data_IF_838012685736
#
_entry.id   IF_838012685736
#
_cell.length_a   1.000
_cell.length_b   1.000
_cell.length_c   1.000
_cell.angle_alpha   90.00
_cell.angle_beta   90.00
_cell.angle_gamma   90.00
#
_symmetry.space_group_name_H-M   'P 1'
#
loop_
_entity.id
_entity.type
_entity.pdbx_description
1 polymer ?
#
# COMPACT_ATOMS: atom_id res chain seq x y z
N UNK A 1 20.21 14.98 -0.17
CA UNK A 1 19.21 15.05 -1.19
C UNK A 1 18.15 15.47 -0.56
N UNK A 2 16.58 16.61 -0.87
CA UNK A 2 15.97 16.89 -0.31
C UNK A 2 15.03 16.35 -0.32
N UNK A 3 14.65 16.08 0.99
CA UNK A 3 13.00 15.72 1.55
C UNK A 3 12.47 16.29 1.08
N UNK A 4 11.43 15.82 -0.30
CA UNK A 4 9.92 16.11 -0.88
C UNK A 4 8.73 16.03 0.03
N UNK A 5 8.46 17.60 0.44
CA UNK A 5 7.93 17.70 1.64
C UNK A 5 6.23 17.17 1.34
N UNK A 6 5.64 16.65 2.03
CA UNK A 6 4.26 16.04 2.28
C UNK A 6 3.10 17.05 1.02
N UNK A 7 3.88 18.35 0.76
CA UNK A 7 2.68 19.28 0.54
C UNK A 7 1.66 19.15 -0.42
N UNK A 8 2.04 18.22 -1.69
CA UNK A 8 1.66 17.70 -3.03
C UNK A 8 -0.22 16.88 -2.70
N UNK A 9 -0.01 16.24 -1.58
CA UNK A 9 -1.20 15.89 -0.95
C UNK A 9 -2.58 16.62 -0.08
N UNK A 10 -2.39 17.55 0.51
CA UNK A 10 -2.87 18.51 1.32
C UNK A 10 -3.51 19.33 0.27
N UNK A 11 -3.32 19.44 -0.69
CA UNK A 11 -3.85 21.16 -1.31
C UNK A 11 -5.19 19.99 -2.20
N UNK A 12 -5.22 18.46 -2.37
CA UNK A 12 -6.64 17.65 -3.48
C UNK A 12 -7.67 17.29 -2.46
N UNK A 13 -7.12 16.49 -1.44
CA UNK A 13 -7.92 15.74 -0.16
C UNK A 13 -8.51 16.04 0.78
N UNK A 14 -10.17 17.36 0.39
CA UNK A 14 -10.77 17.46 1.79
C UNK A 14 -10.77 16.41 3.12
N UNK A 15 -9.60 15.19 3.03
CA UNK A 15 -9.54 14.27 4.59
C UNK A 15 -9.16 15.11 5.50
N UNK A 16 -9.57 15.17 6.75
CA UNK A 16 -8.74 15.80 7.71
C UNK A 16 -8.14 15.36 8.45
N UNK A 17 -6.30 15.42 8.14
CA UNK A 17 -5.68 14.61 7.99
C UNK A 17 -4.76 14.29 9.97
N UNK A 18 -5.22 14.13 10.73
CA UNK A 18 -4.67 14.14 12.00
C UNK A 18 -4.23 12.95 12.29
N UNK A 19 -4.05 11.69 11.04
CA UNK A 19 -4.11 10.30 11.50
C UNK A 19 -3.27 9.36 10.32
N UNK A 20 -3.13 9.77 9.28
CA UNK A 20 -2.72 9.46 8.23
C UNK A 20 -0.94 9.55 7.43
N UNK A 21 -0.19 8.33 7.86
CA UNK A 21 0.80 8.79 7.01
C UNK A 21 0.89 7.60 5.82
N UNK A 22 1.06 8.60 4.92
CA UNK A 22 1.44 7.76 3.65
C UNK A 22 2.67 7.67 3.48
N UNK A 23 3.55 6.62 2.99
CA UNK A 23 4.55 6.20 3.05
C UNK A 23 5.30 5.77 1.52
N UNK A 24 5.40 7.11 1.08
CA UNK A 24 6.06 6.79 -0.63
C UNK A 24 7.67 6.63 -0.30
N UNK A 25 7.89 5.63 0.21
CA UNK A 25 9.32 5.19 0.57
C UNK A 25 8.93 3.63 -0.14
N UNK A 26 10.15 2.77 -0.81
CA UNK A 26 10.31 1.38 -0.10
C UNK A 26 10.10 1.35 1.02
N UNK A 27 9.62 0.37 1.43
CA UNK A 27 9.70 -0.24 3.23
C UNK A 27 10.90 0.36 3.67
N UNK A 28 12.18 -0.13 3.16
CA UNK A 28 13.33 0.42 3.48
C UNK A 28 13.22 2.25 4.00
N UNK A 29 12.49 3.17 3.52
CA UNK A 29 12.58 4.64 4.23
C UNK A 29 11.37 4.95 4.75
N UNK A 30 10.58 4.05 5.48
CA UNK A 30 9.51 4.16 6.61
C UNK A 30 10.49 3.59 7.37
N UNK A 31 11.57 2.99 6.82
CA UNK A 31 12.39 2.24 7.83
C UNK A 31 14.02 2.85 6.98
N UNK A 32 14.17 3.74 7.34
CA UNK A 32 15.33 4.37 7.52
C UNK A 32 16.03 3.87 8.82
N UNK A 33 15.14 3.02 9.17
CA UNK A 33 15.15 2.14 10.26
C UNK A 33 14.41 0.94 9.93
N UNK A 34 15.24 -0.30 9.15
CA UNK A 34 15.00 -1.69 9.13
C UNK A 34 13.77 -1.95 9.54
N UNK A 35 12.70 -1.86 8.85
CA UNK A 35 11.36 -2.73 9.21
C UNK A 35 10.72 -2.95 10.17
N UNK A 36 11.44 -2.22 11.78
CA UNK A 36 11.48 -2.23 13.02
C UNK A 36 10.09 -1.22 13.74
N UNK A 37 10.59 0.15 12.87
CA UNK A 37 9.98 1.18 13.46
C UNK A 37 8.36 0.87 13.43
N UNK A 38 7.82 0.32 13.06
CA UNK A 38 6.48 0.41 12.87
C UNK A 38 6.19 -0.51 14.18
N UNK A 39 7.03 -1.69 13.91
CA UNK A 39 6.69 -2.69 15.24
C UNK A 39 7.23 -2.32 16.68
N UNK A 40 8.19 -1.55 16.35
CA UNK A 40 8.74 -1.36 17.63
C UNK A 40 8.80 -0.18 18.59
N UNK A 41 8.07 0.92 17.39
CA UNK A 41 7.55 2.13 18.18
C UNK A 41 6.82 2.32 18.93
N UNK A 42 7.13 2.53 20.74
CA UNK A 42 5.89 2.25 21.23
C UNK A 42 5.10 3.61 21.39
N UNK A 43 5.45 4.44 20.93
CA UNK A 43 5.04 6.15 20.97
C UNK A 43 4.06 6.43 19.73
N UNK A 44 4.41 5.46 18.27
CA UNK A 44 3.29 5.76 16.86
C UNK A 44 3.26 4.20 16.81
N UNK A 45 1.90 4.22 16.46
CA UNK A 45 1.29 3.26 16.37
C UNK A 45 -0.77 4.13 15.04
N UNK A 46 0.02 3.88 13.94
CA UNK A 46 -0.97 4.64 12.80
C UNK A 46 -2.38 3.79 13.08
N UNK A 47 -4.00 4.42 12.12
CA UNK A 47 -4.94 3.51 12.54
C UNK A 47 -4.86 2.61 11.33
N UNK A 48 -4.00 2.76 10.09
CA UNK A 48 -3.71 2.07 8.63
C UNK A 48 -2.54 2.29 8.10
N UNK A 49 -2.27 1.26 7.63
CA UNK A 49 -0.78 1.48 7.02
C UNK A 49 -1.06 1.07 5.56
N UNK A 50 -0.60 1.77 4.33
CA UNK A 50 -0.46 1.28 3.40
C UNK A 50 1.20 1.03 2.54
N UNK A 51 1.30 -0.27 2.19
CA UNK A 51 2.44 -0.57 1.69
C UNK A 51 2.81 -0.80 0.44
N UNK A 52 3.96 -0.31 -0.05
CA UNK A 52 4.43 -0.35 -1.43
C UNK A 52 5.78 -0.86 -1.15
N UNK A 53 6.55 -1.50 -2.39
CA UNK A 53 7.71 -2.20 -2.09
C UNK A 53 8.43 -2.44 -1.25
N UNK A 54 7.95 -3.50 -0.42
CA UNK A 54 8.52 -4.12 0.76
C UNK A 54 9.82 -4.83 0.07
N UNK A 55 11.08 -4.36 0.79
CA UNK A 55 12.66 -5.23 0.52
C UNK A 55 13.56 -5.73 1.08
N UNK A 56 12.64 -6.07 2.69
CA UNK A 56 13.33 -7.03 3.46
C UNK A 56 12.04 -7.97 4.45
N UNK A 57 12.92 -9.21 4.53
CA UNK A 57 11.82 -10.26 5.17
C UNK A 57 11.44 -9.63 6.61
N UNK A 58 10.50 -10.06 6.56
CA UNK A 58 9.94 -9.12 8.24
C UNK A 58 9.63 -10.89 9.09
N UNK A 59 10.43 -11.42 10.00
CA UNK A 59 10.51 -11.81 11.14
C UNK A 59 8.70 -12.59 11.75
N UNK A 60 8.48 -13.79 11.66
CA UNK A 60 7.03 -14.41 12.43
C UNK A 60 6.69 -13.33 13.77
N UNK A 61 8.00 -12.99 14.53
CA UNK A 61 7.68 -12.68 15.79
C UNK A 61 7.06 -11.22 15.41
N UNK A 62 7.36 -10.33 14.27
CA UNK A 62 7.08 -9.16 13.93
C UNK A 62 5.53 -9.10 13.14
N UNK A 63 5.51 -10.31 12.28
CA UNK A 63 4.08 -10.94 11.66
C UNK A 63 3.28 -10.53 12.86
N UNK A 64 3.23 -11.49 14.14
CA UNK A 64 2.01 -11.40 15.54
C UNK A 64 2.18 -9.74 15.63
N UNK A 65 3.15 -8.99 16.07
CA UNK A 65 2.67 -8.00 16.30
C UNK A 65 1.86 -6.79 15.29
N UNK A 66 1.51 -7.26 14.14
CA UNK A 66 0.95 -6.76 13.12
C UNK A 66 -0.23 -6.88 13.27
N UNK A 67 -0.51 -8.00 13.84
CA UNK A 67 -2.35 -8.68 13.96
C UNK A 67 -3.41 -8.35 13.88
N UNK A 68 -3.44 -6.77 14.21
CA UNK A 68 -4.40 -5.72 14.68
C UNK A 68 -4.31 -4.98 14.10
N UNK A 69 -3.19 -4.60 12.94
CA UNK A 69 -3.04 -3.37 12.66
C UNK A 69 -3.35 -3.58 10.67
N UNK A 70 -4.68 -2.56 10.40
CA UNK A 70 -5.33 -2.43 9.47
C UNK A 70 -3.86 -1.84 7.64
N UNK A 71 -3.82 -3.32 7.06
CA UNK A 71 -3.09 -3.08 6.57
C UNK A 71 -3.47 -3.47 4.61
N UNK A 72 -2.56 -2.50 3.80
CA UNK A 72 -2.83 -2.61 2.67
C UNK A 72 -1.80 -2.67 2.03
N UNK A 73 -1.26 -3.33 1.25
CA UNK A 73 0.09 -3.74 0.59
C UNK A 73 -0.80 -3.15 -1.07
N UNK A 74 0.47 -3.10 -1.92
CA UNK A 74 0.33 -2.42 -3.64
C UNK A 74 1.40 -3.03 -4.01
N UNK A 75 1.43 -3.59 -5.36
CA UNK A 75 2.89 -4.53 -5.90
C UNK A 75 2.44 -5.00 -7.44
N UNK A 76 3.64 -5.22 -8.02
CA UNK A 76 3.16 -5.63 -9.46
C UNK A 76 3.64 -6.89 -9.27
N UNK A 77 3.04 -7.78 -10.16
CA UNK A 77 3.66 -9.47 -10.49
C UNK A 77 4.93 -9.19 -10.93
N UNK A 78 5.13 -8.60 -12.00
CA UNK A 78 6.17 -8.89 -12.93
C UNK A 78 7.18 -7.70 -12.73
N UNK A 79 7.14 -6.97 -10.94
CA UNK A 79 8.08 -5.94 -10.88
C UNK A 79 9.89 -6.73 -10.60
N UNK A 80 10.99 -6.16 -11.53
CA UNK A 80 11.81 -6.65 -11.72
C UNK A 80 12.97 -5.78 -11.19
N UNK A 81 12.52 -4.93 -9.90
CA UNK A 81 13.68 -3.93 -9.49
C UNK A 81 13.22 -4.73 -7.68
N UNK A 82 11.97 -4.74 -7.49
CA UNK A 82 11.89 -5.34 -5.95
C UNK A 82 10.66 -6.32 -6.17
N UNK A 83 11.26 -7.69 -6.68
CA UNK A 83 11.23 -8.83 -6.70
C UNK A 83 9.92 -9.24 -5.77
N UNK A 84 8.78 -9.12 -6.25
CA UNK A 84 7.20 -9.53 -4.90
C UNK A 84 7.41 -11.18 -4.56
N UNK A 85 7.85 -12.01 -4.96
CA UNK A 85 8.06 -13.02 -4.61
C UNK A 85 8.77 -13.31 -3.29
N UNK A 86 10.10 -12.59 -3.39
CA UNK A 86 11.64 -12.62 -2.35
C UNK A 86 10.62 -11.65 -0.96
N UNK A 87 9.61 -10.75 -1.42
CA UNK A 87 9.45 -10.34 0.19
C UNK A 87 8.21 -10.20 0.47
N UNK A 88 6.79 -9.22 -0.31
CA UNK A 88 6.00 -8.99 -0.16
C UNK A 88 4.91 -9.86 -0.20
N UNK A 89 4.86 -10.99 -0.89
CA UNK A 89 3.99 -11.98 -1.48
C UNK A 89 4.26 -12.97 0.14
N UNK A 90 5.41 -13.43 0.42
CA UNK A 90 5.55 -14.79 2.11
C UNK A 90 4.71 -13.65 2.87
N UNK A 91 5.12 -12.35 3.11
CA UNK A 91 5.06 -11.76 4.11
C UNK A 91 3.33 -11.54 4.38
N UNK A 92 2.75 -10.87 3.15
CA UNK A 92 1.34 -10.89 3.06
C UNK A 92 0.72 -12.35 3.35
N UNK A 93 0.94 -13.48 2.71
CA UNK A 93 0.77 -14.39 3.17
C UNK A 93 1.04 -15.35 4.29
N UNK A 94 1.38 -14.97 4.88
CA UNK A 94 1.96 -14.96 6.52
C UNK A 94 0.99 -14.12 7.92
N UNK A 95 0.97 -13.10 7.06
CA UNK A 95 -0.25 -11.86 8.05
C UNK A 95 -1.21 -11.85 7.46
N UNK A 96 -1.66 -12.21 6.50
CA UNK A 96 -3.26 -12.94 6.21
C UNK A 96 -3.63 -13.76 7.34
N UNK A 97 -3.02 -14.92 7.58
CA UNK A 97 -3.00 -15.90 8.24
C UNK A 97 -3.94 -15.63 10.17
N UNK A 98 -3.33 -14.19 9.99
CA UNK A 98 -3.24 -14.05 11.76
C UNK A 98 -4.12 -12.45 11.63
N UNK A 99 -4.20 -11.29 10.74
CA UNK A 99 -4.61 -10.66 10.42
C UNK A 99 -5.65 -10.58 9.37
N UNK A 100 -7.10 -10.27 9.82
CA UNK A 100 -8.20 -10.44 8.59
C UNK A 100 -8.44 -9.44 7.81
N UNK A 101 -7.31 -7.90 8.35
CA UNK A 101 -7.55 -6.66 8.03
C UNK A 101 -6.61 -6.43 7.56
N UNK A 102 -5.81 -7.29 6.72
CA UNK A 102 -4.34 -7.58 5.65
C UNK A 102 -4.97 -7.73 4.29
N UNK A 103 -5.11 -6.27 3.34
CA UNK A 103 -5.13 -6.82 1.87
C UNK A 103 -4.11 -6.50 1.22
N UNK A 104 -4.32 -6.54 -0.49
CA UNK A 104 -2.90 -6.46 -1.05
C UNK A 104 -3.83 -6.59 -2.70
N UNK A 105 -3.65 -5.48 -3.02
CA UNK A 105 -4.09 -5.14 -4.77
C UNK A 105 -2.62 -5.53 -5.58
N UNK A 106 -2.46 -6.83 -6.04
CA UNK A 106 -1.54 -7.19 -6.88
C UNK A 106 -1.78 -7.72 -8.49
N UNK A 107 -1.23 -6.15 -9.15
CA UNK A 107 -1.13 -5.70 -10.38
C UNK A 107 -0.51 -6.89 -11.69
N UNK A 108 -1.37 -6.71 -12.57
CA UNK A 108 -0.57 -7.82 -13.37
C UNK A 108 0.51 -6.67 -14.47
N UNK A 109 -0.32 -5.55 -14.39
CA UNK A 109 -0.04 -4.26 -15.12
C UNK A 109 -0.28 -3.19 -14.42
N UNK A 110 0.72 -2.20 -14.61
CA UNK A 110 -0.03 -0.51 -14.01
C UNK A 110 -0.41 0.30 -15.23
N UNK A 111 -1.75 0.53 -15.44
CA UNK A 111 -1.82 1.34 -17.07
C UNK A 111 -2.17 2.54 -15.86
N UNK A 112 -2.69 3.68 -16.75
CA UNK A 112 -3.40 4.86 -16.76
C UNK A 112 -4.91 4.29 -16.98
N UNK A 113 -5.69 4.40 -16.02
CA UNK A 113 -6.99 4.35 -15.95
C UNK A 113 -8.02 5.52 -16.16
N UNK A 114 -7.46 6.77 -15.54
CA UNK A 114 -7.23 8.16 -15.68
C UNK A 114 -7.73 8.79 -16.46
N UNK A 115 -7.16 8.38 -17.99
CA UNK A 115 -7.27 8.71 -19.42
C UNK A 115 -6.36 9.86 -19.85
N UNK A 116 -5.33 10.39 -18.34
CA UNK A 116 -4.12 11.87 -18.73
C UNK A 116 -3.50 11.10 -19.74
N UNK A 117 -3.24 10.32 -19.82
CA UNK A 117 -1.99 9.42 -20.66
C UNK A 117 -2.72 8.35 -21.30
N UNK A 118 -2.19 8.20 -22.77
CA UNK A 118 -2.65 6.92 -23.75
C UNK A 118 -1.71 7.03 -24.38
N UNK A 119 -1.73 5.62 -25.05
CA UNK A 119 -0.61 5.48 -26.49
C UNK A 119 -1.18 6.12 -27.70
N UNK A 120 -0.42 5.86 -28.78
CA UNK A 120 -0.94 6.83 -30.35
C UNK A 120 -2.37 6.34 -30.77
N UNK A 121 -2.33 4.57 -30.36
CA UNK A 121 -3.82 4.15 -30.78
C UNK A 121 -4.63 4.31 -29.66
N UNK A 122 -4.86 5.51 -28.67
CA UNK A 122 -6.04 5.59 -27.71
C UNK A 122 -6.29 4.64 -26.36
N UNK A 123 -4.89 3.79 -26.87
CA UNK A 123 -5.03 2.80 -25.56
C UNK A 123 -4.96 2.96 -24.25
N UNK A 124 -5.00 3.02 -23.03
CA UNK A 124 -4.14 3.45 -21.80
C UNK A 124 -2.74 2.99 -21.90
N UNK A 125 -2.19 4.10 -21.03
CA UNK A 125 -0.69 4.11 -21.30
C UNK A 125 -0.50 3.06 -20.14
N UNK A 126 1.07 2.39 -20.18
CA UNK A 126 1.31 0.79 -19.42
C UNK A 126 2.59 1.67 -18.71
N UNK A 127 2.53 2.13 -17.52
CA UNK A 127 3.79 2.48 -16.58
C UNK A 127 4.68 1.19 -16.41
N UNK A 128 5.91 1.61 -16.40
CA UNK A 128 7.17 1.10 -15.39
C UNK A 128 6.14 0.14 -14.38
N UNK A 129 6.28 -1.16 -14.58
CA UNK A 129 5.42 -1.97 -13.61
C UNK A 129 6.06 -1.67 -11.62
N UNK A 130 7.13 -1.24 -11.94
CA UNK A 130 7.55 -0.79 -10.39
C UNK A 130 6.92 0.26 -10.22
N UNK A 131 5.92 1.07 -10.91
CA UNK A 131 5.21 2.37 -10.45
C UNK A 131 3.86 2.12 -10.48
N UNK A 132 3.62 1.07 -8.69
CA UNK A 132 2.38 0.57 -8.57
C UNK A 132 1.36 1.59 -7.53
N UNK A 133 2.80 2.53 -7.10
CA UNK A 133 1.79 3.95 -6.55
C UNK A 133 1.06 4.36 -7.46
N UNK A 134 1.13 4.28 -8.37
CA UNK A 134 -0.06 5.50 -9.84
C UNK A 134 -1.42 5.05 -8.87
N UNK A 135 -1.41 3.53 -9.01
CA UNK A 135 -2.87 3.47 -9.40
C UNK A 135 -3.56 3.67 -7.92
N UNK A 136 -2.62 3.88 -6.55
CA UNK A 136 -2.99 3.78 -5.48
C UNK A 136 -3.59 4.90 -5.15
N UNK A 137 -2.29 6.56 -5.70
CA UNK A 137 -2.78 7.28 -6.11
C UNK A 137 -3.91 7.85 -6.51
N UNK A 138 -4.38 7.14 -7.12
CA UNK A 138 -5.65 7.66 -8.07
C UNK A 138 -6.65 6.57 -7.49
N UNK A 139 -6.53 6.55 -6.42
CA UNK A 139 -7.46 5.34 -5.49
C UNK A 139 -8.00 4.27 -6.03
N UNK A 140 -7.24 3.84 -6.99
CA UNK A 140 -8.21 2.22 -8.17
C UNK A 140 -7.42 0.98 -7.57
N UNK A 141 -6.76 0.88 -6.20
CA UNK A 141 -7.00 -0.15 -5.63
C UNK A 141 -8.34 -0.71 -5.05
N UNK A 142 -8.67 -1.61 -5.94
CA UNK A 142 -10.35 -2.53 -5.11
C UNK A 142 -10.38 -3.37 -4.94
N UNK A 143 -9.11 -4.01 -5.61
CA UNK A 143 -9.36 -5.63 -5.72
C UNK A 143 -8.38 -6.02 -4.69
N UNK A 144 -8.81 -7.11 -4.04
CA UNK A 144 -7.76 -7.95 -2.88
C UNK A 144 -7.08 -8.93 -3.46
N UNK A 145 -6.25 -9.60 -3.07
CA UNK A 145 -5.18 -10.79 -3.51
C UNK A 145 -5.60 -12.18 -4.35
N UNK A 146 -6.97 -12.22 -3.68
CA UNK A 146 -8.03 -13.57 -4.56
C UNK A 146 -8.73 -12.73 -6.07
N UNK A 147 -8.18 -11.38 -6.07
CA UNK A 147 -9.32 -10.89 -7.17
C UNK A 147 -10.77 -10.58 -6.68
N UNK A 148 -11.18 -10.62 -5.49
CA UNK A 148 -12.18 -10.13 -5.22
C UNK A 148 -12.38 -8.83 -4.95
N UNK A 149 -13.28 -7.72 -4.72
CA UNK A 149 -13.55 -6.21 -3.87
C UNK A 149 -13.24 -6.75 -3.10
N UNK A 150 -12.80 -5.66 -2.18
CA UNK A 150 -12.48 -5.16 -0.48
C UNK A 150 -13.72 -4.80 0.04
N UNK A 151 -14.33 -5.20 0.75
CA UNK A 151 -16.29 -4.76 1.29
C UNK A 151 -15.53 -4.25 2.43
N UNK A 152 -16.05 -2.90 2.73
CA UNK A 152 -16.34 -2.26 4.26
C UNK A 152 -18.26 -2.09 4.02
N UNK A 153 -18.43 -2.32 5.12
CA UNK A 153 -20.01 -2.11 5.48
C UNK A 153 -21.06 -3.11 4.36
N UNK A 154 -20.12 -3.93 3.35
CA UNK A 154 -21.20 -4.15 2.52
C UNK A 154 -21.17 -3.48 1.27
N UNK A 155 -20.00 -2.29 0.76
CA UNK A 155 -19.48 -1.42 -0.06
C UNK A 155 -18.26 -1.83 -0.45
N UNK A 156 -18.29 -1.73 -1.72
CA UNK A 156 -16.78 -2.20 -2.44
C UNK A 156 -16.50 -0.81 -2.16
N UNK A 157 -14.87 -0.85 -1.91
CA UNK A 157 -14.23 0.05 -0.78
C UNK A 157 -12.99 0.26 -1.63
N UNK A 158 -12.51 1.06 -2.11
CA UNK A 158 -11.06 1.89 -2.70
C UNK A 158 -10.57 2.23 -1.25
N UNK A 159 -9.05 2.02 -1.76
CA UNK A 159 -7.84 2.30 -0.64
C UNK A 159 -8.33 2.98 0.01
N UNK A 160 -7.95 4.31 -0.41
CA UNK A 160 -8.09 5.94 0.21
C UNK A 160 -9.00 5.97 1.20
N UNK A 161 -10.69 5.69 0.70
CA UNK A 161 -11.51 5.09 1.78
C UNK A 161 -11.62 4.23 2.43
N UNK A 162 -11.41 3.18 2.39
CA UNK A 162 -10.72 2.35 3.23
C UNK A 162 -9.90 2.58 4.21
N UNK A 163 -8.81 3.51 3.85
CA UNK A 163 -7.43 3.91 4.74
C UNK A 163 -8.51 4.86 5.71
N UNK A 164 -9.26 5.88 4.85
CA UNK A 164 -10.38 6.83 6.20
C UNK A 164 -10.73 6.19 6.90
N UNK A 165 -11.40 5.02 6.67
CA UNK A 165 -12.25 4.50 8.14
C UNK A 165 -11.75 4.24 8.90
N UNK A 166 -10.03 3.49 8.92
CA UNK A 166 -9.43 3.23 10.07
C UNK A 166 -9.42 3.87 11.09
N UNK A 167 -9.69 2.88 12.00
CA UNK A 167 -9.60 3.78 13.42
C UNK A 167 -8.53 2.97 14.82
N UNK A 168 -7.58 4.57 15.16
CA UNK A 168 -7.18 3.79 16.48
C UNK A 168 -7.31 2.87 16.72
N UNK A 169 -6.91 1.90 17.31
CA UNK A 169 -7.36 0.89 18.53
C UNK A 169 -7.00 1.25 20.13
#
# INVERSE_FOLDING_TARGET
MPTASISYAESNFKIPLPHFYFTFTSLTAIYGLDGMSIVNSPLWRPAGVMVMFQVSMISDEDILKLKDLPIWFTHAKTDPVVVPDDFVVPTYERLAKVNQNAHFTYWDKVLDHTGTQKNADGTPFEYIVHWSWIPMLNDECVLDYDGKPVMTDGKETPILEWMAAQKKA
#
